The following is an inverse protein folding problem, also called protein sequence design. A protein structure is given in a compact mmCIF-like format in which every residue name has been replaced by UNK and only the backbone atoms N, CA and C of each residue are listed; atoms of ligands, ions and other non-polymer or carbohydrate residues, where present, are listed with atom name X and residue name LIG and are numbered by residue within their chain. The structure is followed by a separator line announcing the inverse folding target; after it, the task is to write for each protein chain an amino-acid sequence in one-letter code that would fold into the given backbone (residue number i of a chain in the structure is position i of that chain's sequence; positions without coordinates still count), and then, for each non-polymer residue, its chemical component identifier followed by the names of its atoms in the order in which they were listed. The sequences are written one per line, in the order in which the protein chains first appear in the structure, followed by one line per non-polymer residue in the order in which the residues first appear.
data_IF_712945061510
#
_entry.id   IF_712945061510
#
_cell.length_a   1.000
_cell.length_b   1.000
_cell.length_c   1.000
_cell.angle_alpha   90.00
_cell.angle_beta   90.00
_cell.angle_gamma   90.00
#
_symmetry.space_group_name_H-M   'P 1'
#
loop_
_entity.id
_entity.type
_entity.pdbx_description
1 polymer ?
#
# COMPACT_ATOMS: atom_id res chain seq x y z
N UNK A 1 16.61 9.13 17.66
CA UNK A 1 16.92 7.40 17.59
C UNK A 1 16.02 7.22 16.82
N UNK A 2 16.21 6.58 15.28
CA UNK A 2 15.12 6.02 14.76
C UNK A 2 15.00 4.59 14.92
N UNK A 3 13.50 3.64 15.20
CA UNK A 3 13.02 2.27 15.54
C UNK A 3 12.72 1.81 14.48
N UNK A 4 12.03 2.33 13.49
CA UNK A 4 11.93 1.34 12.30
C UNK A 4 12.28 2.05 11.05
N UNK A 5 11.27 1.25 9.85
CA UNK A 5 11.74 2.24 8.56
C UNK A 5 9.80 1.58 8.01
N UNK A 6 8.99 2.68 7.63
CA UNK A 6 7.72 2.11 6.48
C UNK A 6 8.18 2.60 4.86
N UNK A 7 8.19 1.61 4.48
CA UNK A 7 8.36 2.41 2.90
C UNK A 7 6.52 2.28 2.45
N UNK A 8 6.16 3.77 2.04
CA UNK A 8 5.06 3.90 1.90
C UNK A 8 4.54 3.82 0.12
N UNK A 9 3.43 3.30 0.05
CA UNK A 9 3.42 3.08 -1.75
C UNK A 9 1.84 3.86 -2.29
N UNK A 10 1.84 5.32 -2.28
CA UNK A 10 0.45 6.13 -3.05
C UNK A 10 -0.05 4.79 -4.21
N UNK A 11 -1.38 5.05 -3.85
CA UNK A 11 -2.07 4.13 -4.79
C UNK A 11 -3.39 4.58 -4.87
N UNK A 12 -4.10 4.59 -6.07
CA UNK A 12 -5.65 5.39 -6.75
C UNK A 12 -7.15 3.85 -6.07
N UNK A 13 -6.41 2.81 -5.87
CA UNK A 13 -7.60 2.39 -5.04
C UNK A 13 -7.02 1.45 -3.96
N UNK A 14 -7.25 1.71 -2.52
CA UNK A 14 -6.47 0.44 -2.15
C UNK A 14 -7.11 -1.11 -1.78
N UNK A 15 -8.60 -1.09 -2.03
CA UNK A 15 -8.77 -2.47 -1.97
C UNK A 15 -7.95 -3.40 -3.29
N UNK A 16 -8.36 -2.53 -4.59
CA UNK A 16 -7.59 -3.28 -5.24
C UNK A 16 -6.02 -3.70 -5.30
N UNK A 17 -5.34 -2.68 -4.67
CA UNK A 17 -4.01 -3.02 -4.43
C UNK A 17 -3.83 -3.67 -3.21
N UNK A 18 -4.57 -3.54 -2.24
CA UNK A 18 -4.05 -5.13 -1.05
C UNK A 18 -4.53 -6.12 -1.75
N UNK A 19 -5.48 -6.41 -2.14
CA UNK A 19 -5.53 -8.33 -3.05
C UNK A 19 -4.13 -7.98 -3.96
N UNK A 20 -3.73 -7.05 -4.49
CA UNK A 20 -2.89 -7.41 -5.43
C UNK A 20 -1.48 -7.35 -4.32
N UNK A 21 -0.89 -6.97 -3.51
CA UNK A 21 0.00 -6.75 -2.80
C UNK A 21 -0.03 -7.96 -1.31
N UNK A 22 -1.05 -8.31 -1.01
CA UNK A 22 -1.67 -9.30 -0.56
C UNK A 22 -1.06 -10.76 -1.66
N UNK A 23 -1.22 -10.72 -2.59
CA UNK A 23 -0.60 -11.92 -3.51
C UNK A 23 0.88 -12.04 -3.85
N UNK A 24 1.51 -10.85 -3.97
CA UNK A 24 3.07 -10.54 -3.99
C UNK A 24 3.85 -10.42 -2.75
N UNK A 25 2.87 -10.40 -1.29
CA UNK A 25 3.50 -11.11 -0.09
C UNK A 25 3.25 -12.48 -0.15
N UNK A 26 2.55 -12.96 -0.53
CA UNK A 26 1.98 -14.34 -0.29
C UNK A 26 0.99 -14.43 0.83
N UNK A 27 0.36 -13.45 1.80
CA UNK A 27 0.08 -12.73 2.99
C UNK A 27 -0.88 -12.01 2.73
N UNK A 28 -2.09 -11.73 4.15
CA UNK A 28 -2.86 -10.71 4.21
C UNK A 28 -2.22 -9.40 4.94
N UNK A 29 -2.71 -8.27 5.37
CA UNK A 29 -1.49 -6.95 5.82
C UNK A 29 -2.17 -7.15 7.25
N UNK A 30 -1.56 -7.22 7.80
CA UNK A 30 -1.13 -7.35 9.63
C UNK A 30 -2.33 -6.08 10.07
N UNK A 31 -2.53 -5.07 9.47
CA UNK A 31 -3.92 -4.06 9.88
C UNK A 31 -4.27 -3.63 9.08
N UNK A 32 -5.20 -2.41 8.96
CA UNK A 32 -5.67 -1.75 8.12
C UNK A 32 -6.53 -0.38 9.45
N UNK A 33 -5.61 0.39 9.44
CA UNK A 33 -5.60 1.62 11.01
C UNK A 33 -6.64 2.27 10.44
N UNK A 34 -7.11 2.60 9.01
CA UNK A 34 -8.27 3.67 8.69
C UNK A 34 -8.38 3.43 7.60
N UNK A 35 -9.68 3.81 7.31
CA UNK A 35 -10.17 3.66 5.90
C UNK A 35 -8.82 4.15 4.55
N UNK A 36 -8.82 3.91 3.38
CA UNK A 36 -7.66 3.92 2.39
C UNK A 36 -6.26 3.47 3.04
N UNK A 37 -6.28 2.92 4.39
CA UNK A 37 -4.60 2.24 4.51
C UNK A 37 -4.61 0.84 4.98
N UNK A 38 -4.01 -0.09 4.17
CA UNK A 38 -3.44 -1.11 4.81
C UNK A 38 -1.57 -1.61 5.26
N UNK A 39 -1.52 -2.57 5.95
CA UNK A 39 -0.15 -2.54 6.17
C UNK A 39 0.13 -3.54 6.43
N UNK A 40 1.63 -3.78 6.11
CA UNK A 40 2.45 -5.26 6.01
C UNK A 40 3.73 -5.15 7.24
N UNK A 41 3.51 -5.39 8.23
CA UNK A 41 4.38 -5.64 9.50
C UNK A 41 5.45 -7.08 9.10
N UNK A 42 6.29 -6.66 8.27
CA UNK A 42 7.56 -8.10 7.95
C UNK A 42 7.92 -8.29 9.71
N UNK A 43 8.83 -7.38 10.44
CA UNK A 43 9.04 -7.41 11.63
C UNK A 43 8.95 -6.45 13.00
N UNK A 44 9.25 -6.41 13.63
CA UNK A 44 9.37 -5.03 14.66
C UNK A 44 9.75 -3.50 14.15
N UNK A 45 10.63 -3.70 13.34
CA UNK A 45 11.41 -2.97 12.98
C UNK A 45 10.71 -2.01 11.12
N UNK A 46 10.47 -3.11 10.61
CA UNK A 46 10.03 -2.69 9.29
C UNK A 46 8.80 -3.17 8.64
N UNK A 47 8.23 -2.62 7.51
CA UNK A 47 6.90 -3.01 6.92
C UNK A 47 7.13 -2.07 5.63
N UNK A 48 5.69 -2.43 5.12
CA UNK A 48 5.32 -1.41 3.86
C UNK A 48 3.70 -1.30 4.03
N UNK A 49 3.58 -0.31 3.92
CA UNK A 49 2.20 0.84 3.57
C UNK A 49 1.57 1.00 2.17
N UNK A 50 0.38 0.68 1.97
CA UNK A 50 -0.13 1.21 0.83
C UNK A 50 -1.14 2.48 1.57
N UNK A 51 -1.18 3.03 0.78
CA UNK A 51 -2.27 4.49 0.76
C UNK A 51 -3.37 5.13 -0.39
N UNK A 52 -4.36 5.25 -0.15
CA UNK A 52 -5.02 5.30 -1.25
C UNK A 52 -5.11 7.57 -1.36
N UNK A 53 -4.22 7.90 -2.54
CA UNK A 53 -4.51 8.93 -3.06
C UNK A 53 -4.81 8.87 -4.35
N UNK A 54 -5.97 8.60 -4.65
CA UNK A 54 -5.57 8.94 -6.71
C UNK A 54 -5.25 10.29 -7.09
N UNK A 55 -4.85 11.06 -6.82
CA UNK A 55 -3.72 12.62 -7.36
C UNK A 55 -2.25 12.56 -6.79
N UNK A 56 -1.86 11.93 -6.26
CA UNK A 56 -0.87 11.03 -5.96
C UNK A 56 -0.02 10.28 -6.12
N UNK A 57 -0.90 9.19 -6.67
CA UNK A 57 -1.28 7.98 -7.12
C UNK A 57 0.02 8.06 -8.40
N UNK A 58 0.35 6.78 -8.94
CA UNK A 58 1.15 7.04 -10.11
C UNK A 58 0.47 6.98 -11.20
N UNK A 59 0.19 7.34 -12.51
CA UNK A 59 -0.57 6.99 -13.46
C UNK A 59 0.16 5.92 -14.23
N UNK A 60 -0.40 5.44 -14.60
CA UNK A 60 -0.16 4.22 -15.57
C UNK A 60 0.09 4.72 -16.89
N UNK A 61 1.28 4.33 -17.69
CA UNK A 61 1.73 5.26 -18.64
C UNK A 61 0.60 5.09 -20.11
N UNK A 62 0.34 5.70 -20.90
CA UNK A 62 -0.78 5.19 -21.67
C UNK A 62 -2.62 5.00 -21.59
N UNK A 63 -3.22 6.20 -20.08
CA UNK A 63 -4.77 6.20 -20.41
C UNK A 63 -4.97 6.81 -21.10
N UNK A 64 -5.80 6.20 -22.29
CA UNK A 64 -7.02 6.73 -23.06
C UNK A 64 -7.59 7.09 -21.86
N UNK A 65 -8.45 8.05 -21.97
CA UNK A 65 -9.56 8.91 -21.53
C UNK A 65 -10.67 7.97 -22.26
N UNK A 66 -11.28 7.20 -21.51
CA UNK A 66 -12.63 6.59 -21.73
C UNK A 66 -13.66 6.80 -20.94
#
# INVERSE_FOLDING_TARGET
MITGLMANIVVTGEKEATEWYSRLFERQPNDQPMAGLAQWLFDESFGIQIWEDPQRAGRKPGGVLR
#
